data_IF_262037102729
#
_entry.id   IF_262037102729
#
_cell.length_a   1.000
_cell.length_b   1.000
_cell.length_c   1.000
_cell.angle_alpha   90.00
_cell.angle_beta   90.00
_cell.angle_gamma   90.00
#
_symmetry.space_group_name_H-M   'P 1'
#
loop_
_entity.id
_entity.type
_entity.pdbx_description
1 polymer ?
#
# COMPACT_ATOMS: atom_id res chain seq x y z
N UNK A 1 2.46 -13.90 -4.49
CA UNK A 1 2.16 -13.15 -3.19
C UNK A 1 2.12 -11.75 -3.86
N UNK A 2 1.25 -10.89 -3.56
CA UNK A 2 0.79 -9.61 -3.82
C UNK A 2 1.01 -9.45 -2.53
N UNK A 3 1.37 -7.51 -2.52
CA UNK A 3 1.80 -7.03 -1.35
C UNK A 3 1.86 -5.53 -1.95
N UNK A 4 1.74 -4.09 -0.64
CA UNK A 4 1.49 -3.03 -0.78
C UNK A 4 -0.09 -2.55 -1.44
N UNK A 5 -0.30 -1.98 -2.25
CA UNK A 5 -2.02 -1.20 -2.56
C UNK A 5 -2.23 -1.53 -3.28
N UNK A 6 -1.97 -3.11 -4.29
CA UNK A 6 -2.35 -3.76 -4.83
C UNK A 6 -3.10 -5.04 -3.87
N UNK A 7 -3.01 -5.79 -3.55
CA UNK A 7 -3.06 -6.43 -2.37
C UNK A 7 -4.30 -5.99 -1.27
N UNK A 8 -4.48 -4.22 -0.89
CA UNK A 8 -5.35 -3.73 -0.57
C UNK A 8 -6.56 -3.48 -1.43
N UNK A 9 -6.52 -3.16 -2.53
CA UNK A 9 -7.18 -2.90 -3.69
C UNK A 9 -8.02 -4.31 -3.77
N UNK A 10 -7.19 -5.09 -4.08
CA UNK A 10 -8.09 -6.18 -4.08
C UNK A 10 -9.08 -7.10 -3.13
N UNK A 11 -8.54 -6.96 -1.28
CA UNK A 11 -9.19 -7.45 0.01
C UNK A 11 -10.06 -6.34 -0.41
N UNK A 12 -10.10 -4.65 -0.53
CA UNK A 12 -11.10 -4.13 -0.02
C UNK A 12 -12.15 -4.17 -1.96
N UNK A 13 -11.45 -4.92 -2.68
CA UNK A 13 -12.74 -4.81 -4.17
C UNK A 13 -12.14 -3.21 -4.64
N UNK A 14 -11.75 -2.30 -4.37
CA UNK A 14 -11.54 -1.26 -4.78
C UNK A 14 -11.35 -1.09 -6.46
N UNK A 15 -12.29 -0.99 -7.26
CA UNK A 15 -11.89 -0.22 -8.24
C UNK A 15 -11.71 0.56 -8.44
N UNK A 16 -10.41 1.18 -9.70
CA UNK A 16 -9.54 2.06 -9.46
C UNK A 16 -9.93 2.71 -10.80
N UNK A 17 -10.28 4.16 -11.29
CA UNK A 17 -10.16 4.28 -12.52
C UNK A 17 -8.82 4.74 -13.23
N UNK A 18 -7.62 4.73 -12.51
CA UNK A 18 -6.30 4.81 -12.68
C UNK A 18 -6.04 3.60 -12.19
N UNK A 19 -4.97 2.68 -13.47
CA UNK A 19 -4.48 1.72 -12.30
C UNK A 19 -3.46 2.26 -11.82
N UNK A 20 -2.94 1.26 -10.64
CA UNK A 20 -1.72 1.53 -9.90
C UNK A 20 -0.35 1.57 -10.70
N UNK A 21 0.33 2.43 -10.58
CA UNK A 21 1.60 2.83 -11.18
C UNK A 21 2.29 1.36 -10.94
N UNK A 22 2.56 1.01 -9.21
CA UNK A 22 3.28 0.20 -8.85
C UNK A 22 2.80 -1.18 -8.68
N UNK A 23 3.29 -2.05 -8.93
CA UNK A 23 2.92 -3.51 -8.66
C UNK A 23 4.09 -4.39 -7.79
N UNK A 24 3.16 -4.56 -6.76
CA UNK A 24 4.65 -5.20 -6.07
C UNK A 24 4.17 -6.77 -5.45
N UNK A 25 4.83 -7.64 -5.89
CA UNK A 25 5.04 -8.86 -5.41
C UNK A 25 6.19 -9.52 -4.86
N UNK A 26 5.70 -10.28 -3.51
CA UNK A 26 7.07 -11.34 -2.79
C UNK A 26 7.37 -12.72 -4.08
N UNK A 27 8.81 -12.13 -4.19
CA UNK A 27 9.06 -13.62 -5.07
C UNK A 27 10.24 -13.97 -4.58
N UNK A 28 11.19 -14.54 -5.13
CA UNK A 28 12.35 -15.86 -4.27
C UNK A 28 13.41 -14.87 -4.94
N UNK A 29 13.65 -13.70 -5.62
CA UNK A 29 14.86 -12.70 -5.56
C UNK A 29 13.87 -11.22 -5.77
N UNK A 30 14.97 -10.48 -5.49
CA UNK A 30 14.77 -9.05 -5.72
C UNK A 30 15.02 -8.70 -7.51
N UNK A 31 13.80 -8.31 -8.25
CA UNK A 31 13.54 -7.75 -9.63
C UNK A 31 12.73 -6.45 -9.39
N UNK A 32 12.66 -5.57 -10.53
CA UNK A 32 12.09 -5.11 -10.80
C UNK A 32 12.07 -4.49 -12.59
N UNK A 33 11.16 -4.94 -12.57
CA UNK A 33 10.47 -4.23 -14.26
C UNK A 33 9.51 -3.24 -14.30
N UNK A 34 10.27 -2.17 -15.34
CA UNK A 34 9.54 -1.09 -15.89
C UNK A 34 8.89 -1.33 -16.90
N UNK A 35 7.75 -1.25 -17.23
CA UNK A 35 7.13 -1.46 -18.46
C UNK A 35 6.22 0.31 -18.56
N UNK A 36 6.10 0.90 -19.85
CA UNK A 36 6.06 2.26 -19.98
C UNK A 36 5.10 3.14 -19.10
N UNK A 37 4.13 2.42 -18.32
CA UNK A 37 3.45 3.27 -17.17
C UNK A 37 3.22 2.44 -16.30
N UNK A 38 3.77 1.52 -16.20
CA UNK A 38 3.74 -0.06 -15.07
C UNK A 38 5.12 -0.38 -14.56
N UNK A 39 5.15 -0.33 -12.70
CA UNK A 39 6.63 -0.60 -12.19
C UNK A 39 5.63 -2.01 -11.66
N UNK A 40 6.32 -3.33 -11.90
CA UNK A 40 6.71 -4.22 -11.07
C UNK A 40 8.06 -4.53 -10.37
N UNK A 41 7.48 -4.55 -8.82
CA UNK A 41 8.29 -5.09 -8.07
C UNK A 41 8.01 -6.46 -7.81
N UNK A 42 9.11 -7.35 -7.51
CA UNK A 42 9.47 -8.27 -6.83
C UNK A 42 10.85 -8.02 -5.48
N UNK A 43 10.17 -8.47 -4.92
CA UNK A 43 10.43 -8.30 -3.19
C UNK A 43 10.81 -9.40 -2.41
N UNK A 44 12.06 -10.31 -2.21
CA UNK A 44 12.61 -11.50 -1.35
C UNK A 44 11.66 -11.26 0.16
N UNK A 45 11.42 -12.55 0.59
CA UNK A 45 10.64 -12.88 1.64
C UNK A 45 10.47 -12.05 2.99
N UNK A 46 11.86 -11.58 3.18
CA UNK A 46 12.66 -10.79 3.88
C UNK A 46 11.60 -9.38 3.95
N UNK A 47 11.36 -9.25 2.95
CA UNK A 47 10.31 -8.10 2.96
C UNK A 47 8.89 -8.07 3.35
N UNK A 48 8.48 -9.49 3.31
CA UNK A 48 6.80 -9.60 3.13
C UNK A 48 6.17 -8.71 4.63
N UNK A 49 5.72 -8.25 4.12
CA UNK A 49 4.84 -7.48 5.46
C UNK A 49 3.48 -8.82 6.41
N UNK A 50 3.10 -8.23 7.46
CA UNK A 50 1.90 -8.76 7.58
C UNK A 50 0.72 -8.52 7.02
N UNK A 51 -0.01 -9.99 7.08
CA UNK A 51 -0.75 -9.66 6.05
C UNK A 51 -2.17 -9.33 6.65
N UNK A 52 -2.19 -8.22 7.29
CA UNK A 52 -3.30 -6.84 7.58
C UNK A 52 -3.37 -5.35 6.75
N UNK A 53 -4.20 -4.58 7.26
CA UNK A 53 -4.71 -3.68 6.35
C UNK A 53 -3.11 -2.46 7.18
N UNK A 54 -2.56 -2.57 8.04
CA UNK A 54 -1.45 -1.90 8.32
C UNK A 54 -0.05 -2.29 7.72
N UNK A 55 0.26 -3.81 7.77
CA UNK A 55 0.87 -4.21 7.18
C UNK A 55 1.42 -4.08 5.52
N UNK A 56 0.36 -4.27 4.71
CA UNK A 56 0.35 -4.26 3.28
C UNK A 56 0.48 -2.43 3.27
N UNK A 57 -0.39 -1.47 4.43
CA UNK A 57 -0.77 -0.15 3.80
C UNK A 57 1.17 0.51 4.00
N UNK A 58 1.58 0.01 5.24
CA UNK A 58 2.73 0.35 5.21
C UNK A 58 3.76 0.06 4.44
N UNK A 59 3.84 -0.96 3.52
CA UNK A 59 4.89 -1.35 2.76
C UNK A 59 4.65 -0.38 1.51
N UNK A 60 3.11 -0.09 1.01
CA UNK A 60 2.97 0.69 0.10
C UNK A 60 3.56 2.22 0.18
N UNK A 61 3.32 2.44 1.58
CA UNK A 61 3.73 4.16 1.69
C UNK A 61 5.35 4.07 1.86
N UNK A 62 6.40 3.01 2.04
CA UNK A 62 7.51 2.52 2.09
C UNK A 62 8.15 2.60 0.55
N UNK A 63 7.56 1.74 0.04
CA UNK A 63 8.50 1.48 -1.63
C UNK A 63 7.77 0.85 -2.75
N UNK A 64 6.44 2.04 -2.66
CA UNK A 64 5.50 2.21 -3.54
C UNK A 64 4.88 4.25 -4.23
N UNK A 65 4.94 4.29 -5.01
CA UNK A 65 4.36 5.33 -5.20
C UNK A 65 3.03 6.04 -5.08
N UNK A 66 2.90 6.52 -4.43
CA UNK A 66 1.92 7.35 -3.96
C UNK A 66 0.43 7.62 -4.72
N UNK A 67 -0.70 7.04 -4.76
CA UNK A 67 -1.95 6.72 -5.57
C UNK A 67 -3.09 7.35 -4.79
N UNK A 68 -3.15 8.74 -4.90
CA UNK A 68 -4.33 9.48 -4.33
C UNK A 68 -6.06 9.51 -4.27
N UNK A 69 -6.08 8.86 -5.34
CA UNK A 69 -7.85 7.91 -6.43
C UNK A 69 -7.58 6.96 -5.31
N UNK A 70 -6.39 6.25 -5.24
CA UNK A 70 -6.49 4.83 -4.35
C UNK A 70 -6.75 5.11 -2.91
N UNK A 71 -6.53 5.95 -2.45
CA UNK A 71 -6.61 6.64 -1.02
C UNK A 71 -8.07 6.66 -0.49
N UNK A 72 -8.23 7.73 -1.96
CA UNK A 72 -9.63 8.28 -1.46
C UNK A 72 -10.18 6.86 -1.17
N UNK A 73 -10.50 6.22 -2.04
CA UNK A 73 -11.35 5.04 -2.55
C UNK A 73 -11.13 4.51 -0.89
N UNK A 74 -10.00 3.85 -1.11
CA UNK A 74 -9.64 2.80 0.54
C UNK A 74 -10.07 3.72 1.95
N UNK A 75 -10.13 5.07 1.85
CA UNK A 75 -10.73 5.24 3.30
C UNK A 75 -12.21 5.75 3.57
N UNK A 76 -12.55 5.31 2.51
CA UNK A 76 -14.10 5.80 1.60
C UNK A 76 -14.56 3.97 2.10
N UNK A 77 -13.89 2.93 1.65
CA UNK A 77 -14.59 1.71 2.44
C UNK A 77 -13.97 1.39 3.50
N UNK A 78 -13.03 1.35 4.19
CA UNK A 78 -12.04 1.23 5.21
C UNK A 78 -12.96 2.03 6.47
N UNK A 79 -13.39 3.11 5.97
CA UNK A 79 -13.81 3.70 7.48
C UNK A 79 -12.64 4.17 8.37
N UNK A 80 -12.81 5.28 9.29
CA UNK A 80 -11.98 6.21 9.47
C UNK A 80 -11.29 5.02 10.69
N UNK A 81 -11.48 4.04 11.53
CA UNK A 81 -11.43 2.97 12.43
C UNK A 81 -10.23 2.65 12.19
N UNK A 82 -9.51 1.88 11.22
CA UNK A 82 -8.26 1.05 10.85
C UNK A 82 -7.66 1.95 10.57
N UNK A 83 -7.65 2.88 9.84
CA UNK A 83 -6.93 4.47 9.62
C UNK A 83 -6.08 4.83 11.15
N UNK A 84 -7.17 5.46 11.88
CA UNK A 84 -6.92 5.70 13.33
C UNK A 84 -6.06 4.63 14.46
N UNK A 85 -6.55 3.38 13.96
CA UNK A 85 -6.07 2.58 15.09
C UNK A 85 -4.41 2.38 14.11
N UNK A 86 -3.78 2.37 12.95
CA UNK A 86 -2.44 2.31 12.46
C UNK A 86 -2.42 3.56 12.89
N UNK A 87 -2.42 5.00 12.58
CA UNK A 87 -2.08 5.63 13.18
C UNK A 87 -1.60 6.24 14.62
N UNK A 88 -2.71 5.17 15.65
CA UNK A 88 -2.13 5.16 16.93
C UNK A 88 -1.15 4.19 17.33
N UNK A 89 -1.19 2.94 16.68
CA UNK A 89 -0.51 1.85 16.30
C UNK A 89 1.04 2.05 15.68
N UNK A 90 1.28 3.24 15.08
CA UNK A 90 2.63 4.01 14.26
C UNK A 90 2.55 5.02 15.48
N UNK A 91 3.11 5.04 16.75
CA UNK A 91 3.97 6.16 17.33
C UNK A 91 5.43 7.16 16.71
N UNK A 92 6.23 6.60 15.65
CA UNK A 92 7.35 7.04 14.97
C UNK A 92 7.52 7.20 14.49
N UNK A 93 6.77 6.39 13.31
CA UNK A 93 6.94 6.69 11.65
C UNK A 93 6.73 7.69 10.84
N UNK A 94 7.85 8.46 10.23
CA UNK A 94 7.60 9.84 9.51
C UNK A 94 6.31 9.88 8.21
N UNK A 95 5.65 8.92 8.26
CA UNK A 95 4.81 8.39 7.26
C UNK A 95 3.45 9.26 8.60
N UNK A 96 3.24 8.53 9.67
CA UNK A 96 1.88 8.86 10.53
C UNK A 96 1.47 10.41 10.70
N UNK A 97 2.48 11.54 10.29
CA UNK A 97 2.88 13.00 10.16
C UNK A 97 1.83 13.01 9.43
N UNK A 98 2.19 12.60 8.18
CA UNK A 98 1.57 12.68 6.60
C UNK A 98 0.32 12.61 6.54
N UNK A 99 -0.10 11.73 7.31
CA UNK A 99 -1.40 10.68 7.12
C UNK A 99 -2.62 11.75 8.38
N UNK A 100 -2.01 12.51 9.27
CA UNK A 100 -3.15 13.68 9.92
C UNK A 100 -2.83 14.74 8.82
N UNK A 101 -2.72 15.02 7.77
CA UNK A 101 -2.75 16.01 6.69
C UNK A 101 -4.00 16.07 5.79
N UNK A 102 -4.53 14.70 5.89
CA UNK A 102 -5.58 13.92 4.68
C UNK A 102 -6.81 13.70 5.80
N UNK A 103 -7.27 14.09 7.08
CA UNK A 103 -8.29 13.75 7.56
C UNK A 103 -8.84 15.27 8.00
#
# INVERSE_FOLDING_TARGET
MQVGFKALADRYGITLAQPLRVDSSIASRRASRENDDQVENQYPPSYRPTDDFAGHFEFGLKYEALHFEFFARLFAVVGPRPIESWCRNAPFGQYARRAGFFV
#
